data_IF_678720800934
#
_entry.id   IF_678720800934
#
_cell.length_a   1.000
_cell.length_b   1.000
_cell.length_c   1.000
_cell.angle_alpha   90.00
_cell.angle_beta   90.00
_cell.angle_gamma   90.00
#
_symmetry.space_group_name_H-M   'P 1'
#
loop_
_entity.id
_entity.type
_entity.pdbx_description
1 polymer ?
#
# COMPACT_ATOMS: atom_id res chain seq x y z
N UNK A 1 -5.41 3.40 -3.13
CA UNK A 1 -4.67 5.03 -3.35
C UNK A 1 -6.01 6.26 -2.51
N UNK A 2 -6.90 5.97 -2.70
CA UNK A 2 -8.08 6.68 -1.79
C UNK A 2 -7.56 6.82 -0.43
N UNK A 3 -7.49 5.91 0.90
CA UNK A 3 -6.99 5.33 2.23
C UNK A 3 -5.53 6.25 2.01
N UNK A 4 -4.93 6.13 1.30
CA UNK A 4 -3.53 6.64 1.60
C UNK A 4 -3.20 8.40 1.34
N UNK A 5 -4.21 9.03 0.64
CA UNK A 5 -4.69 10.29 0.69
C UNK A 5 -5.15 10.81 2.18
N UNK A 6 -6.21 9.74 2.44
CA UNK A 6 -7.28 10.18 3.66
C UNK A 6 -5.76 9.82 4.72
N UNK A 7 -5.11 8.84 5.08
CA UNK A 7 -3.93 9.18 5.88
C UNK A 7 -3.36 10.05 5.89
N UNK A 8 -2.88 10.71 4.41
CA UNK A 8 -1.85 11.93 4.68
C UNK A 8 -2.18 13.19 5.24
N UNK A 9 -3.13 13.52 5.10
CA UNK A 9 -3.90 14.52 6.03
C UNK A 9 -3.78 14.37 7.73
N UNK A 10 -4.05 12.95 8.26
CA UNK A 10 -3.93 12.64 9.55
C UNK A 10 -2.68 12.54 9.80
N UNK A 11 -1.74 12.24 9.07
CA UNK A 11 -0.40 11.80 9.25
C UNK A 11 0.21 13.59 9.13
N UNK A 12 -0.24 14.29 8.26
CA UNK A 12 0.08 15.95 8.37
C UNK A 12 -0.38 16.65 9.31
N UNK A 13 -1.53 16.25 10.62
CA UNK A 13 -1.54 16.78 11.04
C UNK A 13 -1.15 16.45 12.73
N UNK A 14 -1.12 15.03 12.81
CA UNK A 14 0.26 14.36 13.92
C UNK A 14 1.27 14.68 13.75
N UNK A 15 2.41 15.59 12.37
CA UNK A 15 3.63 15.38 12.18
C UNK A 15 3.75 17.46 12.58
N UNK A 16 3.09 18.05 11.80
CA UNK A 16 2.63 19.13 12.85
C UNK A 16 2.60 19.14 14.15
N UNK A 17 2.09 18.84 14.99
CA UNK A 17 2.26 18.57 15.92
C UNK A 17 2.70 18.05 17.23
N UNK A 18 3.67 17.22 16.82
CA UNK A 18 5.27 16.38 17.29
C UNK A 18 5.83 17.39 16.51
N UNK A 19 6.32 17.80 15.60
CA UNK A 19 7.64 18.99 15.72
C UNK A 19 7.25 19.94 16.29
N UNK A 20 5.75 20.10 16.33
CA UNK A 20 6.03 21.95 16.93
C UNK A 20 6.53 21.60 18.76
N UNK A 21 5.51 20.65 19.15
CA UNK A 21 5.85 20.18 20.88
C UNK A 21 6.39 19.57 21.48
N UNK A 22 7.14 18.53 20.25
CA UNK A 22 7.81 17.36 20.88
C UNK A 22 9.23 16.77 20.05
N UNK A 23 9.46 17.62 18.82
CA UNK A 23 9.88 17.33 17.60
C UNK A 23 11.41 16.38 18.38
N UNK A 24 12.05 17.34 19.06
CA UNK A 24 13.84 17.14 19.44
C UNK A 24 13.36 15.62 20.39
N UNK A 25 12.46 15.67 21.36
CA UNK A 25 12.31 14.43 22.28
C UNK A 25 11.28 12.95 21.46
N UNK A 26 10.89 13.22 20.58
CA UNK A 26 10.54 11.98 19.88
C UNK A 26 11.15 11.42 18.65
N UNK A 27 11.43 12.90 18.13
CA UNK A 27 11.84 12.42 16.85
C UNK A 27 10.89 12.55 15.52
N UNK A 28 9.71 12.86 16.16
CA UNK A 28 8.40 12.66 15.37
C UNK A 28 8.23 10.80 15.16
N UNK A 29 8.10 10.62 15.97
CA UNK A 29 7.80 9.01 15.83
C UNK A 29 6.47 8.49 15.11
N UNK A 30 5.87 9.46 15.24
CA UNK A 30 4.19 8.41 15.10
C UNK A 30 4.12 9.19 13.74
N UNK A 31 4.38 10.55 13.31
CA UNK A 31 4.15 11.14 12.19
C UNK A 31 4.81 10.51 10.77
N UNK A 32 6.27 9.53 11.33
CA UNK A 32 7.12 8.81 10.68
C UNK A 32 6.69 7.84 9.86
N UNK A 33 6.55 7.23 11.04
CA UNK A 33 5.50 5.76 11.44
C UNK A 33 4.46 5.71 10.15
N UNK A 34 3.61 6.70 10.38
CA UNK A 34 2.00 6.69 9.73
C UNK A 34 2.68 7.44 8.40
N UNK A 35 3.84 8.05 7.97
CA UNK A 35 4.33 8.20 6.49
C UNK A 35 4.68 7.30 6.16
N UNK A 36 5.42 6.19 6.65
CA UNK A 36 5.88 5.45 5.85
C UNK A 36 5.25 3.80 5.80
N UNK A 37 4.04 3.90 6.96
CA UNK A 37 3.49 2.80 6.73
C UNK A 37 1.71 2.87 5.99
N UNK A 38 1.49 4.14 6.51
CA UNK A 38 -0.26 4.50 6.33
C UNK A 38 -0.12 5.28 4.93
N UNK A 39 0.63 5.96 4.41
CA UNK A 39 0.79 6.40 3.58
C UNK A 39 1.43 5.81 2.29
N UNK A 40 3.18 5.87 2.70
CA UNK A 40 3.93 5.79 1.29
C UNK A 40 3.48 3.87 1.10
N UNK A 41 3.46 3.04 1.96
CA UNK A 41 3.21 1.53 1.36
C UNK A 41 1.79 1.60 1.29
N UNK A 42 0.65 1.68 1.44
CA UNK A 42 -0.20 2.28 0.68
C UNK A 42 -0.50 2.65 -0.85
N UNK A 43 0.69 3.73 -0.61
CA UNK A 43 0.31 4.44 -2.00
C UNK A 43 1.30 3.23 -3.08
N UNK A 44 2.50 2.91 -2.71
CA UNK A 44 3.02 1.97 -3.30
C UNK A 44 2.59 0.63 -3.90
N UNK A 45 1.84 -0.11 -2.25
CA UNK A 45 1.10 -1.44 -2.91
C UNK A 45 0.05 -1.15 -3.89
N UNK A 46 -0.76 0.20 -3.59
CA UNK A 46 -1.92 0.37 -4.63
C UNK A 46 -1.12 0.57 -6.03
N UNK A 47 -0.61 1.84 -6.34
CA UNK A 47 -0.11 1.51 -7.28
C UNK A 47 1.00 0.10 -8.05
N UNK A 48 1.60 -0.67 -7.19
CA UNK A 48 1.61 -2.02 -7.81
C UNK A 48 0.94 -2.95 -8.14
N UNK A 49 -0.05 -3.15 -7.74
CA UNK A 49 -1.21 -4.00 -7.95
C UNK A 49 -1.93 -3.37 -8.99
N UNK A 50 -2.42 -2.01 -9.02
CA UNK A 50 -3.01 -1.88 -10.22
C UNK A 50 -2.07 -1.72 -11.40
N UNK A 51 -0.50 -1.42 -11.89
CA UNK A 51 0.46 -1.64 -12.54
C UNK A 51 0.79 -2.97 -13.43
N UNK A 52 1.01 -4.28 -11.75
CA UNK A 52 0.95 -5.47 -12.24
C UNK A 52 -0.32 -5.91 -13.11
N UNK A 53 -1.40 -5.94 -12.62
CA UNK A 53 -2.76 -5.72 -13.38
C UNK A 53 -3.22 -5.45 -14.80
N UNK A 54 -2.40 -4.41 -14.88
CA UNK A 54 -2.11 -3.36 -16.05
C UNK A 54 -0.70 -4.22 -17.00
N UNK A 55 -0.40 -4.78 -16.49
CA UNK A 55 0.66 -5.50 -17.45
C UNK A 55 0.02 -6.92 -18.14
N UNK A 56 -0.57 -7.25 -17.29
CA UNK A 56 -1.27 -8.24 -17.20
C UNK A 56 -2.65 -8.47 -17.82
N UNK A 57 -2.53 -7.40 -18.84
CA UNK A 57 -4.06 -6.88 -19.99
C UNK A 57 -5.28 -7.77 -19.31
N UNK A 58 -5.68 -7.29 -17.79
CA UNK A 58 -6.75 -7.77 -16.93
C UNK A 58 -7.63 -6.70 -17.10
N UNK A 59 -8.92 -6.85 -17.77
CA UNK A 59 -9.86 -6.00 -17.14
C UNK A 59 -10.53 -5.46 -16.36
N UNK A 60 -10.80 -3.91 -16.00
CA UNK A 60 -10.91 -3.48 -14.53
C UNK A 60 -11.60 -4.17 -14.08
N UNK A 61 -12.75 -4.47 -14.43
CA UNK A 61 -13.98 -5.62 -14.06
C UNK A 61 -13.47 -7.06 -13.29
N UNK A 62 -12.31 -7.62 -13.55
CA UNK A 62 -11.96 -8.35 -12.78
C UNK A 62 -10.76 -8.39 -11.69
N UNK A 63 -10.04 -6.99 -11.80
CA UNK A 63 -8.96 -6.62 -11.11
C UNK A 63 -9.89 -6.87 -9.42
N UNK A 64 -9.53 -7.42 -8.40
CA UNK A 64 -9.50 -7.98 -7.10
C UNK A 64 -8.97 -6.92 -6.22
N UNK A 65 -9.67 -5.99 -5.37
CA UNK A 65 -8.79 -5.05 -4.77
C UNK A 65 -8.40 -5.87 -3.04
N UNK A 66 -7.15 -5.39 -2.24
CA UNK A 66 -7.37 -6.09 -1.31
C UNK A 66 -7.96 -6.10 -0.07
N UNK A 67 -9.68 -5.84 -0.09
CA UNK A 67 -9.98 -5.27 1.12
C UNK A 67 -9.51 -5.94 2.38
N UNK A 68 -9.52 -7.14 2.51
CA UNK A 68 -8.83 -7.49 4.29
C UNK A 68 -6.80 -6.21 4.51
N UNK A 69 -6.39 -6.48 3.33
CA UNK A 69 -5.22 -5.94 3.69
C UNK A 69 -5.77 -4.25 3.78
N UNK A 70 -6.48 -3.86 3.51
CA UNK A 70 -6.99 -1.86 3.32
C UNK A 70 -7.62 -2.15 4.59
N UNK A 71 -8.28 -3.17 5.66
CA UNK A 71 -9.20 -3.09 6.25
C UNK A 71 -7.86 -3.24 7.53
N UNK A 72 -6.87 -4.22 7.22
CA UNK A 72 -6.08 -4.48 8.63
C UNK A 72 -5.12 -3.29 8.41
N UNK A 73 -4.84 -2.84 7.65
CA UNK A 73 -4.11 -1.54 7.65
C UNK A 73 -4.31 -0.56 8.49
N UNK A 74 -5.54 -0.08 7.75
CA UNK A 74 -6.53 0.92 8.61
C UNK A 74 -6.92 1.25 9.72
N UNK A 75 -6.99 -0.19 10.26
CA UNK A 75 -7.13 -0.93 11.86
C UNK A 75 -5.69 -0.41 12.61
N UNK A 76 -4.46 -0.80 11.86
CA UNK A 76 -3.32 -0.51 12.41
C UNK A 76 -3.10 0.72 12.72
N UNK A 77 -3.34 1.54 11.35
CA UNK A 77 -3.10 3.05 11.63
C UNK A 77 -3.95 3.82 12.73
N UNK A 78 -5.09 3.72 12.57
CA UNK A 78 -5.91 4.30 13.82
C UNK A 78 -5.60 3.92 15.04
N UNK A 79 -4.68 2.34 15.86
CA UNK A 79 -3.98 2.28 17.24
C UNK A 79 -2.89 3.26 16.60
N UNK A 80 -2.19 3.21 15.83
CA UNK A 80 -1.38 4.29 15.26
C UNK A 80 -1.69 5.68 16.63
N UNK A 81 -2.72 6.44 15.98
CA UNK A 81 -3.12 7.26 16.12
C UNK A 81 -3.64 7.43 17.78
N UNK A 82 -4.12 6.42 18.40
CA UNK A 82 -4.79 6.17 19.40
C UNK A 82 -3.26 6.18 20.48
N UNK A 83 -2.62 5.23 20.18
CA UNK A 83 -1.12 5.11 20.82
C UNK A 83 -0.22 6.67 20.98
N UNK A 84 -0.12 7.40 19.72
CA UNK A 84 0.08 9.17 19.62
C UNK A 84 -0.69 9.96 20.89
N UNK A 85 -2.25 9.90 20.67
CA UNK A 85 -3.23 10.91 21.85
C UNK A 85 -2.69 10.28 22.95
N UNK A 86 -2.47 9.21 23.32
CA UNK A 86 -2.61 8.52 24.93
C UNK A 86 -0.71 8.87 25.08
N UNK A 87 0.25 8.95 24.38
CA UNK A 87 1.38 9.34 24.75
C UNK A 87 1.73 11.02 24.30
N UNK A 88 0.80 11.62 23.76
CA UNK A 88 1.14 13.08 23.86
C UNK A 88 0.18 14.32 24.24
N UNK A 89 -1.62 13.83 24.61
CA UNK A 89 -2.29 14.78 25.56
C UNK A 89 -2.02 14.42 26.91
N UNK A 90 -1.40 15.55 27.35
CA UNK A 90 -1.45 15.21 28.77
C UNK A 90 -2.47 15.28 29.40
N UNK A 91 -2.76 14.27 30.54
CA UNK A 91 -3.93 14.32 31.30
C UNK A 91 -4.88 13.65 30.63
N UNK A 92 -4.71 13.14 29.26
CA UNK A 92 -5.49 11.89 28.80
C UNK A 92 -4.60 10.53 29.11
N UNK A 93 -5.50 9.97 29.82
CA UNK A 93 -5.48 8.27 30.24
C UNK A 93 -6.73 7.73 29.33
N UNK A 94 -5.60 7.37 28.26
CA UNK A 94 -6.38 6.10 27.54
C UNK A 94 -6.01 4.86 28.14
N UNK A 95 -7.16 3.91 27.94
CA UNK A 95 -7.47 2.67 28.92
C UNK A 95 -6.57 1.37 27.63
N UNK A 96 -5.95 0.36 27.84
CA UNK A 96 -5.84 -0.41 27.45
C UNK A 96 -4.68 -0.07 26.08
N UNK A 97 -3.69 0.61 26.66
CA UNK A 97 -2.69 0.81 25.83
C UNK A 97 -1.66 -0.53 25.26
N UNK A 98 -0.98 -1.43 26.47
CA UNK A 98 -0.56 -2.17 26.22
C UNK A 98 -1.30 -3.27 24.91
N UNK A 99 -2.89 -3.68 25.02
CA UNK A 99 -3.22 -4.43 24.57
C UNK A 99 -3.68 -3.85 23.00
N UNK A 100 -3.94 -2.42 22.86
CA UNK A 100 -3.84 -1.26 21.63
C UNK A 100 -2.66 -1.70 20.72
N UNK A 101 -1.17 -1.57 21.48
CA UNK A 101 -0.33 -1.92 20.88
C UNK A 101 0.15 -3.36 20.18
N UNK A 102 -0.13 -4.41 20.94
CA UNK A 102 -0.29 -5.73 20.25
C UNK A 102 -1.28 -6.08 19.24
N UNK A 103 -2.08 -5.60 19.45
CA UNK A 103 -3.64 -5.52 18.22
C UNK A 103 -2.94 -4.83 17.20
N UNK A 104 -2.34 -3.21 17.19
CA UNK A 104 -1.76 -2.82 16.32
C UNK A 104 -0.01 -3.64 15.56
N UNK A 105 0.67 -3.94 16.22
CA UNK A 105 1.65 -4.74 15.79
C UNK A 105 0.91 -5.80 14.80
N UNK A 106 0.36 -6.77 15.72
CA UNK A 106 -0.44 -8.48 14.76
C UNK A 106 -0.84 -7.86 14.02
N UNK A 107 -1.87 -6.14 13.36
CA UNK A 107 -2.39 -6.29 11.88
C UNK A 107 -1.25 -5.85 11.16
N UNK A 108 -0.22 -4.93 11.78
CA UNK A 108 0.59 -5.28 10.67
C UNK A 108 1.71 -6.82 10.36
N UNK A 109 1.68 -7.31 10.79
CA UNK A 109 2.03 -8.45 10.38
C UNK A 109 1.03 -9.25 10.01
N UNK A 110 0.05 -8.87 9.89
CA UNK A 110 -0.93 -9.67 9.19
C UNK A 110 -0.89 -9.61 7.60
N UNK A 111 -0.84 -7.80 7.59
CA UNK A 111 -0.74 -6.79 6.12
C UNK A 111 0.11 -7.60 5.35
N UNK A 112 1.93 -7.55 6.19
CA UNK A 112 2.97 -8.02 5.59
C UNK A 112 2.72 -9.33 5.17
N UNK A 113 2.62 -9.99 5.98
CA UNK A 113 2.43 -11.63 5.27
C UNK A 113 1.43 -12.03 4.51
N UNK A 114 -0.13 -11.26 4.42
CA UNK A 114 -0.66 -11.42 3.18
C UNK A 114 0.05 -10.47 1.62
N UNK A 115 0.36 -9.74 2.04
CA UNK A 115 1.40 -8.90 0.87
C UNK A 115 2.76 -9.94 0.28
N UNK A 116 3.06 -10.64 1.29
CA UNK A 116 4.29 -11.72 1.12
C UNK A 116 3.70 -12.83 0.21
N UNK A 117 2.54 -13.50 1.08
CA UNK A 117 2.22 -14.40 0.20
C UNK A 117 1.59 -13.95 -1.39
N UNK A 118 0.98 -12.92 -1.48
CA UNK A 118 0.32 -12.63 -2.74
C UNK A 118 1.45 -12.69 -3.81
N UNK A 119 3.02 -12.12 -3.05
CA UNK A 119 4.06 -12.00 -3.98
C UNK A 119 4.88 -13.37 -4.48
N UNK A 120 4.21 -14.05 -3.54
CA UNK A 120 4.99 -15.06 -3.78
C UNK A 120 4.08 -16.45 -4.81
N UNK A 121 2.96 -16.07 -4.47
CA UNK A 121 1.82 -16.29 -5.71
C UNK A 121 1.92 -16.19 -7.24
N UNK A 122 1.87 -14.72 -6.90
CA UNK A 122 1.93 -13.83 -8.35
C UNK A 122 3.48 -13.99 -9.02
N UNK A 123 5.05 -14.43 -8.17
CA UNK A 123 5.94 -14.49 -8.48
C UNK A 123 6.28 -15.84 -9.50
N UNK A 124 6.07 -16.97 -8.41
CA UNK A 124 6.23 -18.23 -8.24
C UNK A 124 5.49 -19.29 -8.82
N UNK A 125 4.24 -18.73 -9.23
CA UNK A 125 3.09 -19.65 -9.87
C UNK A 125 2.06 -19.03 -10.93
N UNK A 126 2.28 -17.88 -11.29
CA UNK A 126 2.19 -16.44 -12.15
C UNK A 126 2.46 -17.01 -13.75
N UNK A 127 3.22 -18.24 -13.40
CA UNK A 127 4.49 -18.38 -14.92
C UNK A 127 3.98 -18.39 -16.30
N UNK A 128 2.81 -18.81 -16.63
CA UNK A 128 2.41 -18.56 -17.95
C UNK A 128 2.89 -17.56 -18.72
N UNK A 129 3.01 -16.54 -18.37
CA UNK A 129 3.77 -15.39 -18.98
C UNK A 129 4.87 -15.04 -18.56
N UNK A 130 5.61 -15.00 -17.54
CA UNK A 130 6.41 -14.09 -16.57
C UNK A 130 7.46 -13.53 -17.82
N UNK A 131 8.34 -14.50 -18.90
CA UNK A 131 9.20 -14.00 -19.65
C UNK A 131 8.69 -13.25 -20.98
N UNK A 132 7.20 -13.13 -21.08
CA UNK A 132 6.82 -11.75 -22.22
C UNK A 132 6.87 -10.49 -21.33
N UNK A 133 6.85 -10.31 -20.23
CA UNK A 133 6.36 -8.99 -19.52
C UNK A 133 7.52 -7.94 -19.70
N UNK A 134 7.58 -7.01 -20.64
CA UNK A 134 9.25 -6.65 -20.58
C UNK A 134 8.92 -5.43 -19.52
N UNK A 135 10.40 -5.58 -19.06
CA UNK A 135 10.55 -5.11 -17.85
C UNK A 135 10.91 -3.35 -17.77
N UNK A 136 10.69 -3.00 -19.19
CA UNK A 136 10.85 -1.54 -19.44
C UNK A 136 9.89 -1.81 -20.76
N UNK A 137 9.07 -0.66 -21.14
CA UNK A 137 8.44 -0.42 -22.28
C UNK A 137 10.06 0.30 -23.25
N UNK A 138 10.63 -0.48 -23.19
CA UNK A 138 11.41 0.18 -24.92
C UNK A 138 10.72 -0.36 -25.70
N UNK A 139 10.99 0.55 -26.02
CA UNK A 139 9.83 0.51 -27.74
C UNK A 139 9.20 -0.66 -28.17
N UNK A 140 8.05 -0.85 -27.91
CA UNK A 140 6.94 -1.99 -28.35
C UNK A 140 6.42 -0.92 -29.56
N UNK A 141 6.81 0.22 -30.06
CA UNK A 141 6.60 0.91 -30.98
C UNK A 141 7.37 0.43 -32.63
N UNK A 142 8.78 0.10 -32.56
CA UNK A 142 9.85 -0.04 -33.48
C UNK A 142 10.10 -1.40 -34.34
N UNK A 143 10.07 -2.29 -33.34
CA UNK A 143 10.75 -3.41 -34.30
C UNK A 143 10.23 -4.84 -33.86
N UNK A 144 8.46 -5.02 -34.42
CA UNK A 144 8.42 -6.30 -35.39
C UNK A 144 7.49 -6.59 -35.89
N UNK A 145 7.34 -6.19 -37.47
CA UNK A 145 5.46 -6.22 -37.67
C UNK A 145 5.23 -7.45 -38.33
N UNK A 146 5.65 -8.38 -37.36
CA UNK A 146 4.94 -10.12 -37.10
C UNK A 146 5.23 -10.30 -35.56
N UNK A 147 5.04 -9.16 -34.45
CA UNK A 147 4.48 -9.86 -33.11
C UNK A 147 3.47 -10.58 -33.50
N UNK A 148 3.17 -12.17 -32.89
CA UNK A 148 2.27 -12.53 -33.31
C UNK A 148 1.31 -12.55 -32.09
N UNK A 149 1.41 -11.04 -31.34
CA UNK A 149 0.23 -10.96 -30.61
C UNK A 149 -0.27 -9.26 -31.01
N UNK A 150 0.09 -8.91 -31.90
CA UNK A 150 -0.94 -7.59 -32.99
C UNK A 150 -2.21 -7.94 -32.51
N UNK A 151 -3.20 -7.51 -32.01
CA UNK A 151 -4.38 -7.49 -31.85
C UNK A 151 -4.72 -7.03 -33.29
N UNK A 152 -5.00 -8.15 -33.98
CA UNK A 152 -5.04 -7.40 -35.90
C UNK A 152 -6.23 -7.12 -36.18
N UNK A 153 -6.39 -6.10 -36.10
CA UNK A 153 -7.10 -4.84 -36.67
C UNK A 153 -8.51 -5.84 -37.15
N UNK A 154 -9.64 -5.54 -37.09
CA UNK A 154 -11.04 -6.67 -37.10
C UNK A 154 -11.15 -6.14 -38.15
N UNK A 155 -10.74 -7.12 -39.30
CA UNK A 155 -11.18 -6.95 -40.65
C UNK A 155 -12.54 -6.43 -40.86
N UNK A 156 -12.61 -5.53 -41.17
CA UNK A 156 -14.07 -4.76 -41.69
C UNK A 156 -14.39 -5.14 -42.82
N UNK A 157 -15.82 -6.27 -42.91
CA UNK A 157 -16.79 -6.28 -44.15
C UNK A 157 -17.36 -5.79 -44.16
#
# INVERSE_FOLDING_TARGET
MLSAYCWLLVTALVGLYEGLYHGEQTGMFYARFMLLLGVSTQALTAAGDWLHDDHKHKPVEERKEPWFNLIAMSLAMVGVVYLFLGSTVEGLSLPAIETVTLLTVCLLIVVYLEYLLWMLRETLFGYSEWHRIPMFYADVDSQESDDPYEIGETESE
#
